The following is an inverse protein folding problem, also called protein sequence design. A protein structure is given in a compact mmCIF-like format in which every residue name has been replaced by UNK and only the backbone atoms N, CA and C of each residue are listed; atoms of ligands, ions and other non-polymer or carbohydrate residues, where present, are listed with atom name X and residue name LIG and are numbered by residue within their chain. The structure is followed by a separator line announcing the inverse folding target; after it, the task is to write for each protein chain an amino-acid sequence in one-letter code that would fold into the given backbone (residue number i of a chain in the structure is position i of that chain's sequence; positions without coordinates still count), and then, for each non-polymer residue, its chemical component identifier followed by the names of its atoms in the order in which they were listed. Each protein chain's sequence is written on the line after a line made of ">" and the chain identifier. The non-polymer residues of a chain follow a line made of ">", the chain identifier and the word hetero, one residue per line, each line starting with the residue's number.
data_IF_404401288019
#
_entry.id   IF_404401288019
#
_cell.length_a   1.000
_cell.length_b   1.000
_cell.length_c   1.000
_cell.angle_alpha   90.00
_cell.angle_beta   90.00
_cell.angle_gamma   90.00
#
_symmetry.space_group_name_H-M   'P 1'
#
loop_
_entity.id
_entity.type
_entity.pdbx_description
1 polymer ?
#
# COMPACT_ATOMS: atom_id res chain seq x y z
N UNK A 1 22.66 15.39 -22.80
CA UNK A 1 21.99 15.35 -23.63
C UNK A 1 22.39 14.23 -24.25
N UNK A 2 21.51 13.99 -25.49
CA UNK A 2 21.32 12.61 -26.26
C UNK A 2 22.55 12.87 -27.62
N UNK A 3 22.17 11.83 -27.95
CA UNK A 3 23.13 12.15 -29.50
C UNK A 3 22.54 12.99 -30.20
N UNK A 4 21.63 13.80 -30.20
CA UNK A 4 20.48 14.31 -31.29
C UNK A 4 20.88 15.86 -30.58
N UNK A 5 21.27 15.95 -29.58
CA UNK A 5 21.05 17.38 -28.77
C UNK A 5 19.87 17.85 -28.00
N UNK A 6 19.17 16.64 -27.98
CA UNK A 6 18.34 16.95 -26.65
C UNK A 6 18.73 16.76 -25.24
N UNK A 7 17.59 17.71 -24.57
CA UNK A 7 18.15 17.63 -23.23
C UNK A 7 17.26 16.67 -22.39
N UNK A 8 18.41 15.48 -21.91
CA UNK A 8 17.74 14.46 -21.07
C UNK A 8 17.34 14.59 -20.01
N UNK A 9 17.89 15.71 -19.25
CA UNK A 9 17.78 16.15 -17.71
C UNK A 9 18.11 17.31 -17.31
N UNK A 10 17.49 17.88 -15.96
CA UNK A 10 18.08 18.97 -15.56
C UNK A 10 17.75 18.99 -13.98
N UNK A 11 18.83 19.03 -13.21
CA UNK A 11 18.91 19.25 -11.97
C UNK A 11 19.59 20.41 -11.41
N UNK A 12 18.59 20.89 -10.46
CA UNK A 12 19.00 21.89 -9.47
C UNK A 12 20.72 21.44 -8.18
N UNK A 13 21.16 21.86 -8.39
CA UNK A 13 22.38 21.83 -7.51
C UNK A 13 22.11 22.63 -6.15
N UNK A 14 22.56 22.67 -5.22
CA UNK A 14 22.33 22.87 -4.03
C UNK A 14 23.88 24.00 -3.93
N UNK A 15 23.52 25.67 -3.63
CA UNK A 15 24.73 26.86 -3.11
C UNK A 15 25.30 26.14 -1.72
N UNK A 16 24.96 25.35 -1.04
CA UNK A 16 25.09 25.38 0.64
C UNK A 16 25.96 23.84 0.81
N UNK A 17 26.91 23.90 1.52
CA UNK A 17 27.76 22.72 1.10
C UNK A 17 27.09 21.99 2.00
N UNK A 18 26.48 20.39 1.95
CA UNK A 18 26.02 19.18 3.00
C UNK A 18 24.87 19.60 2.74
N UNK A 19 23.92 20.67 1.88
CA UNK A 19 22.39 20.73 1.60
C UNK A 19 21.98 19.60 0.52
N UNK A 20 21.37 18.75 0.71
CA UNK A 20 20.64 17.97 -0.38
C UNK A 20 19.64 18.44 -1.17
N UNK A 21 19.33 18.97 -2.56
CA UNK A 21 17.89 19.34 -3.34
C UNK A 21 17.24 17.52 -3.31
N UNK A 22 16.31 18.21 -2.70
CA UNK A 22 15.47 16.86 -2.98
C UNK A 22 13.77 17.56 -3.85
N UNK A 23 14.08 16.82 -5.09
CA UNK A 23 12.43 17.20 -5.65
C UNK A 23 11.42 16.19 -5.31
N UNK A 24 10.57 16.48 -4.32
CA UNK A 24 9.67 16.13 -3.75
C UNK A 24 9.15 15.30 -4.97
N UNK A 25 8.43 15.58 -5.93
CA UNK A 25 7.34 15.07 -7.09
C UNK A 25 8.47 13.85 -8.05
N UNK A 26 9.94 13.60 -7.64
CA UNK A 26 10.02 12.32 -7.73
C UNK A 26 10.38 10.84 -7.07
N UNK A 27 9.36 11.67 -5.64
CA UNK A 27 9.33 10.43 -4.54
C UNK A 27 7.86 10.26 -4.59
N UNK A 28 7.08 11.08 -4.95
CA UNK A 28 5.45 10.54 -5.48
C UNK A 28 5.35 9.80 -5.70
N UNK A 29 4.84 8.25 -5.19
CA UNK A 29 4.55 7.00 -5.90
C UNK A 29 5.61 6.06 -5.64
N UNK A 30 6.36 6.53 -4.97
CA UNK A 30 7.41 5.30 -5.10
C UNK A 30 8.08 5.24 -3.35
N UNK A 31 7.19 5.91 -2.34
CA UNK A 31 7.62 5.81 -1.14
C UNK A 31 6.98 4.96 -0.59
N UNK A 32 7.70 3.71 0.15
CA UNK A 32 6.97 2.76 1.20
C UNK A 32 6.47 3.42 1.96
N UNK A 33 4.87 3.19 2.37
CA UNK A 33 3.99 4.29 2.93
C UNK A 33 4.22 4.33 4.47
N UNK A 34 4.83 3.03 4.83
CA UNK A 34 5.58 2.24 5.87
C UNK A 34 7.20 3.22 6.32
N UNK A 35 7.45 3.79 7.57
CA UNK A 35 8.78 4.01 7.85
C UNK A 35 9.40 3.10 8.10
N UNK A 36 11.39 3.51 8.18
CA UNK A 36 11.99 2.19 8.34
C UNK A 36 12.89 2.34 9.65
N UNK A 37 12.79 3.97 9.74
CA UNK A 37 13.44 4.27 10.86
C UNK A 37 12.47 4.54 12.59
N UNK A 38 13.28 3.88 13.66
CA UNK A 38 12.33 3.83 15.12
C UNK A 38 11.71 5.19 15.09
N UNK A 39 12.67 6.19 15.33
CA UNK A 39 12.12 7.54 15.42
C UNK A 39 10.85 7.92 14.33
N UNK A 40 10.90 7.95 13.07
CA UNK A 40 9.81 8.12 12.05
C UNK A 40 9.07 7.20 12.26
N UNK A 41 8.74 6.15 12.40
CA UNK A 41 8.16 5.27 13.25
C UNK A 41 6.81 5.84 14.26
N UNK A 42 7.61 6.30 15.70
CA UNK A 42 6.99 6.60 16.41
C UNK A 42 6.44 8.13 15.58
N UNK A 43 7.07 9.04 15.12
CA UNK A 43 6.56 10.36 14.89
C UNK A 43 5.25 10.04 13.79
N UNK A 44 5.49 9.28 12.86
CA UNK A 44 4.27 8.73 11.49
C UNK A 44 3.19 8.45 12.25
N UNK A 45 3.40 7.68 13.39
CA UNK A 45 2.50 6.69 14.61
C UNK A 45 1.33 7.86 15.15
N UNK A 46 2.27 8.92 15.74
CA UNK A 46 1.63 9.93 16.43
C UNK A 46 0.64 10.91 15.41
N UNK A 47 1.55 10.91 14.31
CA UNK A 47 0.81 11.99 13.03
C UNK A 47 -0.79 11.47 12.80
N UNK A 48 -0.40 10.28 12.84
CA UNK A 48 -1.56 9.56 12.19
C UNK A 48 -2.85 9.65 12.79
N UNK A 49 -3.01 8.69 14.16
CA UNK A 49 -3.76 8.85 14.53
C UNK A 49 -4.18 9.63 16.13
N UNK A 50 -5.22 9.91 15.99
CA UNK A 50 -5.32 11.36 17.36
C UNK A 50 -5.10 10.38 18.96
N UNK A 51 -5.49 9.47 19.04
CA UNK A 51 -5.14 8.44 20.24
C UNK A 51 -3.27 8.18 20.45
N UNK A 52 -2.79 7.97 19.06
CA UNK A 52 -1.23 7.82 18.72
C UNK A 52 -0.82 8.04 19.52
N UNK A 53 -0.46 9.15 20.37
CA UNK A 53 0.08 9.47 21.41
C UNK A 53 0.56 8.69 22.65
N UNK A 54 -1.05 8.18 23.12
CA UNK A 54 -1.26 7.70 24.28
C UNK A 54 -0.98 6.44 23.83
N UNK A 55 -1.87 5.84 22.80
CA UNK A 55 -1.38 4.29 22.79
C UNK A 55 0.34 3.72 22.73
N UNK A 56 1.28 4.76 21.41
CA UNK A 56 2.24 4.61 21.74
C UNK A 56 2.85 4.61 22.73
N UNK A 57 2.71 5.41 24.01
CA UNK A 57 2.91 5.30 25.43
C UNK A 57 2.82 4.06 26.37
N UNK A 58 1.44 3.71 25.73
CA UNK A 58 1.37 2.28 26.36
C UNK A 58 2.30 0.99 26.00
N UNK A 59 2.66 1.04 24.77
CA UNK A 59 3.54 0.64 23.73
C UNK A 59 5.06 0.65 24.50
N UNK A 60 5.46 1.83 24.97
CA UNK A 60 6.29 1.89 25.46
C UNK A 60 6.46 0.80 26.76
N UNK A 61 5.85 1.41 27.55
CA UNK A 61 5.68 0.66 29.11
C UNK A 61 5.85 -0.97 28.58
N UNK A 62 4.67 -1.29 27.88
CA UNK A 62 4.33 -2.65 27.68
C UNK A 62 5.48 -3.81 27.06
N UNK A 63 6.02 -3.23 26.42
CA UNK A 63 7.25 -3.79 25.02
C UNK A 63 8.46 -3.02 25.42
N UNK A 64 9.01 -2.10 25.86
CA UNK A 64 9.78 -1.01 25.96
C UNK A 64 10.82 -0.89 24.42
N UNK A 65 12.06 -1.65 24.73
CA UNK A 65 12.80 -1.47 22.82
C UNK A 65 11.68 -2.22 21.31
N UNK A 66 10.66 -3.09 21.71
CA UNK A 66 9.89 -3.39 20.63
C UNK A 66 8.53 -2.66 20.55
N UNK A 67 8.38 -1.64 20.93
CA UNK A 67 7.16 -0.45 20.48
C UNK A 67 7.25 0.12 19.46
N UNK A 68 8.24 0.09 18.77
CA UNK A 68 7.84 0.27 17.12
C UNK A 68 8.08 -0.42 16.36
N UNK A 69 8.27 -1.66 16.58
CA UNK A 69 7.66 -3.25 16.03
C UNK A 69 6.42 -3.06 16.07
N UNK A 70 5.69 -2.64 17.08
CA UNK A 70 4.13 -2.93 17.03
C UNK A 70 3.67 -1.53 16.48
N UNK A 71 3.93 -0.60 16.74
CA UNK A 71 3.88 0.64 15.73
C UNK A 71 3.28 0.34 14.26
N UNK A 72 5.06 0.30 14.07
CA UNK A 72 5.05 -0.42 12.37
C UNK A 72 4.41 -1.26 11.77
N UNK A 73 3.78 -2.37 12.51
CA UNK A 73 2.71 -3.42 12.23
C UNK A 73 1.16 -2.85 12.10
N UNK A 74 1.35 -2.05 13.14
CA UNK A 74 0.01 -1.29 12.97
C UNK A 74 -0.22 -0.40 11.85
N UNK A 75 0.71 0.53 11.75
CA UNK A 75 0.71 0.96 10.53
C UNK A 75 0.81 0.59 8.73
N UNK A 76 1.04 -0.80 9.01
CA UNK A 76 1.00 -1.72 8.18
C UNK A 76 -0.43 -2.09 7.61
N UNK A 77 -1.33 -1.65 8.51
CA UNK A 77 -2.79 -2.79 8.54
C UNK A 77 -4.01 -1.36 7.80
N UNK A 78 -2.84 0.06 7.69
CA UNK A 78 -3.80 1.29 6.75
C UNK A 78 -3.39 0.70 5.20
N UNK A 79 -2.79 -0.55 5.44
CA UNK A 79 -3.41 -1.01 3.45
C UNK A 79 -4.56 -1.66 3.42
N UNK A 80 -4.91 -2.18 4.33
CA UNK A 80 -6.11 -3.04 4.57
C UNK A 80 -7.38 -2.60 5.48
N UNK A 81 -7.31 -1.52 5.98
CA UNK A 81 -8.39 -1.16 6.87
C UNK A 81 -8.34 0.85 6.62
N UNK A 82 -9.20 1.39 6.79
CA UNK A 82 -9.30 2.57 6.67
C UNK A 82 -9.04 3.41 8.18
N UNK A 83 -8.51 4.09 8.48
CA UNK A 83 -7.72 5.14 9.84
C UNK A 83 -8.45 5.30 10.49
N UNK A 84 -9.88 5.50 10.51
CA UNK A 84 -11.04 5.42 11.15
C UNK A 84 -11.08 4.35 12.60
N UNK A 85 -10.91 3.05 11.65
CA UNK A 85 -11.04 1.99 11.99
C UNK A 85 -10.14 1.03 12.77
N UNK A 86 -8.65 1.66 12.59
CA UNK A 86 -7.68 1.64 13.38
C UNK A 86 -7.63 2.27 14.51
N UNK A 87 -8.45 3.46 14.22
CA UNK A 87 -8.07 4.85 15.39
C UNK A 87 -9.43 4.06 16.28
N UNK A 88 -10.50 3.87 15.85
CA UNK A 88 -11.40 2.69 16.88
C UNK A 88 -11.00 1.93 17.62
N UNK A 89 -10.07 0.88 17.28
CA UNK A 89 -9.56 -0.67 17.81
C UNK A 89 -8.50 0.06 18.40
N UNK A 90 -7.39 1.61 18.37
CA UNK A 90 -6.64 1.60 19.09
C UNK A 90 -7.36 2.12 20.70
N UNK A 91 -8.18 2.95 20.43
CA UNK A 91 -8.86 3.40 21.63
C UNK A 91 -9.98 1.84 22.70
N UNK A 92 -10.34 0.79 21.91
CA UNK A 92 -10.66 0.13 22.51
C UNK A 92 -9.39 -0.68 22.91
N UNK A 93 -8.05 -1.12 22.55
CA UNK A 93 -7.58 -1.77 22.83
C UNK A 93 -6.69 -1.15 24.04
N UNK A 94 -6.83 0.22 24.36
CA UNK A 94 -6.49 0.66 25.27
C UNK A 94 -7.20 0.63 26.76
N UNK A 95 -8.60 0.79 26.30
CA UNK A 95 -9.44 0.15 27.42
C UNK A 95 -9.56 -0.95 28.26
N UNK A 96 -8.91 -2.22 27.17
CA UNK A 96 -8.49 -3.05 27.84
C UNK A 96 -7.14 -3.33 28.29
N UNK A 97 -6.09 -2.33 28.37
CA UNK A 97 -4.44 -2.37 28.29
C UNK A 97 -3.82 -3.26 27.87
N UNK A 98 -4.26 -3.57 26.62
CA UNK A 98 -3.68 -4.43 25.67
C UNK A 98 -3.42 -3.91 24.23
N UNK A 99 -1.82 -3.30 24.41
CA UNK A 99 -1.35 -2.61 23.41
C UNK A 99 -0.45 -3.27 22.52
N UNK A 100 -0.77 -4.55 22.43
CA UNK A 100 0.10 -5.93 21.32
C UNK A 100 -0.45 -5.33 19.73
N UNK A 101 0.33 -5.69 19.09
CA UNK A 101 -0.46 -5.62 17.33
C UNK A 101 -1.10 -6.62 16.90
N UNK A 102 -0.89 -8.00 17.65
CA UNK A 102 -1.68 -8.97 18.00
C UNK A 102 -3.32 -8.89 18.21
N UNK A 103 -3.64 -8.21 19.08
CA UNK A 103 -4.70 -7.67 20.19
C UNK A 103 -5.09 -6.93 18.81
N UNK A 104 -4.52 -5.42 18.58
CA UNK A 104 -5.18 -4.82 17.47
C UNK A 104 -5.69 -5.21 16.24
N UNK A 105 -4.83 -6.06 15.86
CA UNK A 105 -5.11 -7.03 14.34
C UNK A 105 -6.31 -7.96 14.67
N UNK A 106 -6.32 -8.53 15.82
CA UNK A 106 -7.39 -9.71 16.21
C UNK A 106 -8.98 -8.76 16.27
N UNK A 107 -8.93 -7.24 17.07
CA UNK A 107 -10.13 -6.48 16.36
C UNK A 107 -10.36 -5.92 15.60
N UNK A 108 -9.28 -5.83 14.81
CA UNK A 108 -9.78 -5.45 13.13
C UNK A 108 -10.16 -6.22 12.56
N UNK A 109 -10.29 -7.63 12.72
CA UNK A 109 -10.62 -8.36 11.79
C UNK A 109 -12.36 -8.49 11.72
N UNK A 110 -13.30 -7.46 12.65
CA UNK A 110 -14.20 -7.41 12.71
C UNK A 110 -14.35 -6.12 12.00
N UNK A 111 -13.94 -5.19 11.41
CA UNK A 111 -14.40 -4.49 10.69
C UNK A 111 -14.29 -4.58 9.04
N UNK A 112 -14.84 -3.64 8.32
CA UNK A 112 -14.93 -3.65 7.27
C UNK A 112 -13.29 -3.45 6.46
N UNK A 113 -13.20 -4.41 5.42
CA UNK A 113 -11.63 -4.09 4.72
C UNK A 113 -11.85 -2.69 3.67
N UNK A 114 -10.79 -1.91 3.59
CA UNK A 114 -11.01 -0.71 3.16
C UNK A 114 -11.12 -1.41 1.27
N UNK A 115 -11.94 -0.80 0.53
CA UNK A 115 -12.26 -1.01 -0.46
C UNK A 115 -10.92 -0.49 -1.61
N UNK A 116 -10.95 -2.15 -2.06
CA UNK A 116 -9.70 -1.34 -3.64
C UNK A 116 -10.72 -1.12 -4.46
N UNK A 117 -10.12 0.14 -5.13
CA UNK A 117 -10.71 0.67 -6.08
C UNK A 117 -10.34 0.05 -7.56
N UNK A 118 -9.29 -1.57 -7.75
CA UNK A 118 -8.69 -2.30 -8.92
C UNK A 118 -10.36 -3.57 -8.50
N UNK A 119 -10.78 -3.69 -7.47
CA UNK A 119 -11.69 -4.83 -6.89
C UNK A 119 -12.90 -4.77 -7.60
N UNK A 120 -12.78 -5.50 -8.68
CA UNK A 120 -14.04 -5.97 -9.62
C UNK A 120 -14.71 -6.99 -9.20
N UNK A 121 -14.98 -6.61 -8.12
CA UNK A 121 -16.46 -6.89 -7.24
C UNK A 121 -17.40 -7.96 -8.20
N UNK A 122 -17.54 -7.25 -9.31
CA UNK A 122 -18.58 -7.86 -10.57
C UNK A 122 -17.66 -8.08 -11.59
N UNK A 123 -16.57 -8.51 -11.51
CA UNK A 123 -15.80 -9.71 -12.59
C UNK A 123 -17.09 -11.10 -12.80
N UNK A 124 -18.05 -10.55 -13.86
CA UNK A 124 -18.87 -11.26 -14.36
C UNK A 124 -17.61 -11.69 -15.65
N UNK A 125 -16.78 -12.74 -14.82
CA UNK A 125 -15.98 -13.48 -16.11
C UNK A 125 -17.67 -14.14 -16.95
N UNK A 126 -18.15 -13.58 -17.73
CA UNK A 126 -18.84 -13.73 -18.77
C UNK A 126 -18.65 -15.13 -19.39
N UNK A 127 -19.20 -16.54 -18.85
CA UNK A 127 -18.80 -18.02 -18.41
C UNK A 127 -18.51 -18.24 -19.79
N UNK A 128 -16.50 -18.43 -20.04
CA UNK A 128 -15.81 -18.15 -21.31
C UNK A 128 -16.59 -19.52 -21.55
N UNK A 129 -16.95 -19.63 -22.28
CA UNK A 129 -17.72 -20.93 -23.12
C UNK A 129 -16.90 -21.39 -24.54
N UNK A 130 -15.69 -21.66 -23.69
CA UNK A 130 -14.74 -22.62 -24.56
C UNK A 130 -15.48 -23.77 -25.34
N UNK A 131 -16.59 -23.17 -26.42
CA UNK A 131 -16.71 -23.96 -27.38
C UNK A 131 -15.25 -25.06 -27.97
N UNK A 132 -14.76 -26.47 -27.78
CA UNK A 132 -13.91 -27.02 -29.02
C UNK A 132 -14.25 -26.61 -30.17
N UNK A 133 -14.19 -26.12 -31.00
CA UNK A 133 -14.28 -25.71 -32.50
C UNK A 133 -13.75 -27.24 -32.78
N UNK A 134 -14.13 -27.79 -33.84
CA UNK A 134 -13.51 -29.12 -34.78
C UNK A 134 -12.55 -28.25 -35.45
N UNK A 135 -11.29 -29.40 -35.87
CA UNK A 135 -10.03 -28.79 -36.82
C UNK A 135 -11.01 -28.51 -38.10
N UNK A 136 -11.95 -29.44 -38.55
CA UNK A 136 -12.41 -28.99 -39.73
C UNK A 136 -12.90 -27.24 -39.99
N UNK A 137 -13.54 -27.28 -38.93
CA UNK A 137 -13.86 -26.01 -39.21
C UNK A 137 -12.43 -24.73 -39.33
N UNK A 138 -11.36 -25.09 -38.98
CA UNK A 138 -10.72 -24.28 -39.27
C UNK A 138 -9.73 -24.48 -40.07
N UNK A 139 -10.12 -25.76 -40.98
CA UNK A 139 -9.28 -25.93 -42.03
C UNK A 139 -10.82 -25.07 -43.49
N UNK A 140 -11.94 -24.76 -43.11
CA UNK A 140 -12.79 -24.27 -43.80
C UNK A 140 -12.13 -22.62 -43.70
N UNK A 141 -12.07 -21.68 -42.96
CA UNK A 141 -12.01 -20.51 -42.64
C UNK A 141 -9.95 -20.66 -43.59
N UNK A 142 -9.32 -21.38 -43.35
CA UNK A 142 -7.80 -21.36 -44.23
C UNK A 142 -7.90 -21.17 -45.87
N UNK A 143 -9.47 -22.44 -46.10
CA UNK A 143 -9.46 -22.17 -47.35
C UNK A 143 -10.22 -21.31 -47.80
N UNK A 144 -11.48 -20.36 -47.26
CA UNK A 144 -11.58 -19.33 -47.42
C UNK A 144 -10.94 -18.21 -47.94
N UNK A 145 -9.79 -18.31 -46.76
CA UNK A 145 -8.68 -17.32 -46.65
C UNK A 145 -8.22 -17.07 -48.41
N UNK A 146 -8.03 -18.26 -48.81
CA UNK A 146 -6.76 -19.09 -50.32
C UNK A 146 -8.05 -18.55 -51.58
N UNK A 147 -8.77 -18.75 -51.37
CA UNK A 147 -9.57 -18.03 -52.45
C UNK A 147 -10.24 -16.65 -53.08
N UNK A 148 -9.54 -16.03 -51.90
CA UNK A 148 -9.90 -14.58 -52.45
C UNK A 148 -8.82 -13.46 -53.10
N UNK A 149 -8.28 -14.19 -53.49
CA UNK A 149 -7.05 -13.19 -54.95
C UNK A 149 -6.75 -14.10 -56.22
#
# INVERSE_FOLDING_TARGET
>A
MDLSGNLIARHSLSDKKGATVIQKEHYEGIKSSTPKTAPRIREIFIETFAEGYLFYKGLVKMTSFNAPYHAKKILEQRRIYEDEHIEEVLEKAMEFGAFSYQTVGNILKGYPVREDPLSIKDASYAHIFTARRSLSEYNLLLTEAKEGI
#
